data_IF_049997014554
#
_entry.id   IF_049997014554
#
_cell.length_a   1.000
_cell.length_b   1.000
_cell.length_c   1.000
_cell.angle_alpha   90.00
_cell.angle_beta   90.00
_cell.angle_gamma   90.00
#
_symmetry.space_group_name_H-M   'P 1'
#
loop_
_entity.id
_entity.type
_entity.pdbx_description
1 polymer ?
#
# COMPACT_ATOMS: atom_id res chain seq x y z
N UNK A 1 -37.16 -84.65 1.00
CA UNK A 1 -35.73 -84.93 0.36
C UNK A 1 -36.01 -83.30 0.02
N UNK A 2 -35.90 -82.15 1.19
CA UNK A 2 -35.92 -80.59 1.22
C UNK A 2 -34.73 -80.10 1.17
N UNK A 3 -34.21 -79.19 -0.32
CA UNK A 3 -33.46 -78.30 -0.40
C UNK A 3 -33.76 -76.64 -0.30
N UNK A 4 -32.57 -76.45 0.98
CA UNK A 4 -32.56 -75.59 1.20
C UNK A 4 -32.35 -74.20 0.64
N UNK A 5 -32.99 -73.50 -0.10
CA UNK A 5 -32.05 -72.38 -0.91
C UNK A 5 -31.60 -71.11 -0.26
N UNK A 6 -30.39 -70.92 -0.07
CA UNK A 6 -29.80 -69.59 0.81
C UNK A 6 -29.65 -68.66 -0.57
N UNK A 7 -30.74 -67.36 0.25
CA UNK A 7 -30.31 -66.18 0.18
C UNK A 7 -29.59 -65.74 0.39
N UNK A 8 -28.03 -65.27 -0.61
CA UNK A 8 -27.23 -64.51 -0.45
C UNK A 8 -28.03 -62.65 -0.70
N UNK A 9 -27.75 -62.14 1.15
CA UNK A 9 -28.43 -61.09 0.67
C UNK A 9 -27.22 -59.79 0.62
N UNK A 10 -27.67 -59.46 -0.58
CA UNK A 10 -26.33 -58.14 -1.27
C UNK A 10 -26.82 -57.05 -0.32
N UNK A 11 -25.88 -56.58 0.84
CA UNK A 11 -25.64 -54.93 0.95
C UNK A 11 -25.67 -54.44 0.29
N UNK A 12 -25.84 -53.16 -0.31
CA UNK A 12 -25.55 -51.75 -0.70
C UNK A 12 -24.46 -51.54 -0.35
N UNK A 13 -23.27 -51.19 -0.42
CA UNK A 13 -22.00 -50.59 -0.06
C UNK A 13 -22.18 -48.48 -0.11
N UNK A 14 -23.18 -48.21 0.70
CA UNK A 14 -23.17 -47.01 0.52
C UNK A 14 -21.63 -46.17 0.88
N UNK A 15 -21.09 -45.65 -0.20
CA UNK A 15 -19.84 -44.46 -0.18
C UNK A 15 -20.40 -43.58 0.20
N UNK A 16 -20.33 -43.15 1.28
CA UNK A 16 -20.63 -41.88 1.72
C UNK A 16 -19.54 -41.03 1.41
N UNK A 17 -19.53 -39.93 0.01
CA UNK A 17 -18.62 -39.06 -0.18
C UNK A 17 -18.37 -37.88 1.16
N UNK A 18 -17.76 -37.82 2.07
CA UNK A 18 -17.51 -36.93 2.82
C UNK A 18 -16.58 -35.79 1.65
N UNK A 19 -17.57 -35.15 1.14
CA UNK A 19 -16.79 -33.54 0.76
C UNK A 19 -16.26 -33.18 1.57
N UNK A 20 -15.34 -32.90 1.98
CA UNK A 20 -13.94 -32.11 2.53
C UNK A 20 -14.30 -30.98 1.77
N UNK A 21 -15.17 -29.90 3.10
CA UNK A 21 -14.82 -28.36 2.59
C UNK A 21 -13.89 -28.19 3.22
N UNK A 22 -12.15 -27.93 1.87
CA UNK A 22 -11.47 -27.03 2.14
C UNK A 22 -11.60 -25.75 2.03
N UNK A 23 -12.02 -25.10 3.16
CA UNK A 23 -12.00 -24.38 3.35
C UNK A 23 -10.61 -22.93 3.29
N UNK A 24 -10.35 -22.78 2.04
CA UNK A 24 -9.19 -21.79 1.42
C UNK A 24 -9.13 -20.36 2.23
N UNK A 25 -8.45 -20.75 3.73
CA UNK A 25 -8.14 -19.73 4.14
C UNK A 25 -7.19 -18.90 3.27
N UNK A 26 -7.32 -18.16 2.57
CA UNK A 26 -7.01 -16.84 1.80
C UNK A 26 -6.07 -16.35 2.44
N UNK A 27 -4.76 -16.55 2.78
CA UNK A 27 -3.97 -15.20 3.54
C UNK A 27 -4.22 -13.69 2.97
N UNK A 28 -5.30 -13.25 3.63
CA UNK A 28 -5.68 -11.83 2.91
C UNK A 28 -4.68 -10.70 3.20
N UNK A 29 -3.59 -10.83 2.56
CA UNK A 29 -2.87 -9.38 2.18
C UNK A 29 -3.64 -8.32 2.44
N UNK A 30 -3.03 -7.34 2.58
CA UNK A 30 -3.56 -6.07 2.89
C UNK A 30 -3.81 -5.04 1.23
N UNK A 31 -4.83 -5.74 1.17
CA UNK A 31 -5.04 -4.30 -0.41
C UNK A 31 -4.02 -3.28 -0.26
N UNK A 32 -3.47 -2.55 -1.74
CA UNK A 32 -2.59 -1.65 -1.90
C UNK A 32 -2.88 -1.33 -3.61
N UNK A 33 -3.04 0.25 -3.94
CA UNK A 33 -3.19 0.51 -4.48
C UNK A 33 -1.56 1.30 -5.07
N UNK A 34 -1.53 1.14 -6.21
CA UNK A 34 -0.43 2.00 -7.23
C UNK A 34 -0.66 3.46 -6.95
N UNK A 35 0.42 4.20 -5.92
CA UNK A 35 0.38 5.83 -6.12
C UNK A 35 1.50 6.55 -7.06
N UNK A 36 1.51 7.22 -7.38
CA UNK A 36 2.24 7.45 -8.51
C UNK A 36 2.15 9.36 -9.08
N UNK A 37 3.22 10.25 -8.92
CA UNK A 37 2.73 11.64 -9.17
C UNK A 37 4.09 12.28 -9.61
N UNK A 38 3.75 13.92 -9.45
CA UNK A 38 4.92 14.46 -9.81
C UNK A 38 4.93 15.66 -8.31
N UNK A 39 5.84 16.03 -7.83
CA UNK A 39 5.78 16.73 -7.00
C UNK A 39 6.98 18.36 -7.77
N UNK A 40 6.56 19.51 -7.09
CA UNK A 40 7.06 20.64 -7.77
C UNK A 40 7.12 21.77 -6.50
N UNK A 41 8.09 22.49 -6.43
CA UNK A 41 8.47 23.86 -5.86
C UNK A 41 8.70 24.90 -6.23
N UNK A 42 7.70 25.37 -5.91
CA UNK A 42 7.38 26.83 -6.69
C UNK A 42 7.27 26.92 -8.24
N UNK A 43 6.44 25.78 -8.44
CA UNK A 43 6.59 25.17 -9.90
C UNK A 43 7.68 24.50 -10.90
N UNK A 44 8.89 24.50 -10.05
CA UNK A 44 10.10 23.74 -10.47
C UNK A 44 9.85 22.47 -9.99
N UNK A 45 10.37 21.46 -11.06
CA UNK A 45 10.55 19.78 -10.31
C UNK A 45 11.30 19.76 -9.53
N UNK A 46 10.53 18.82 -8.30
CA UNK A 46 11.72 18.98 -7.29
C UNK A 46 12.49 17.49 -7.48
N UNK A 47 13.86 17.90 -7.44
CA UNK A 47 14.66 16.50 -7.11
C UNK A 47 15.55 16.16 -6.36
N UNK A 48 15.22 15.13 -5.48
CA UNK A 48 16.25 14.52 -4.47
C UNK A 48 15.00 14.83 -3.08
N UNK A 49 15.09 13.75 -1.77
CA UNK A 49 14.52 13.91 -1.09
C UNK A 49 13.63 12.94 -0.99
N UNK A 50 12.94 12.35 -0.09
CA UNK A 50 11.64 11.35 0.20
C UNK A 50 10.11 11.74 0.31
N UNK A 51 9.21 11.21 -0.34
CA UNK A 51 7.91 11.90 0.24
C UNK A 51 7.71 10.77 0.79
N UNK A 52 6.44 10.98 1.85
CA UNK A 52 6.20 9.80 3.02
C UNK A 52 4.56 10.17 2.71
N UNK A 53 3.97 9.03 2.94
CA UNK A 53 2.30 9.35 3.13
C UNK A 53 2.31 8.16 4.79
N UNK A 54 1.88 9.27 5.77
CA UNK A 54 1.76 8.46 6.85
C UNK A 54 -0.21 8.50 6.66
N UNK A 55 -0.61 7.76 7.28
CA UNK A 55 -2.07 7.51 7.34
C UNK A 55 -2.86 8.73 8.23
N UNK A 56 -3.49 8.92 8.05
CA UNK A 56 -4.19 10.51 8.91
C UNK A 56 -5.40 9.24 9.34
N UNK A 57 -4.76 9.42 10.87
CA UNK A 57 -5.96 8.99 11.78
C UNK A 57 -7.38 9.82 12.04
N UNK A 58 -7.06 11.07 12.13
CA UNK A 58 -7.81 12.40 12.23
C UNK A 58 -9.38 11.71 10.98
N UNK A 59 -8.85 11.44 9.92
CA UNK A 59 -9.59 10.87 8.92
C UNK A 59 -9.90 9.91 8.67
N UNK A 60 -9.81 9.00 9.85
CA UNK A 60 -10.32 7.37 9.83
C UNK A 60 -9.43 6.20 9.38
N UNK A 61 -8.53 6.87 9.02
CA UNK A 61 -7.43 5.51 8.24
C UNK A 61 -6.52 5.20 9.58
N UNK A 62 -7.22 3.85 10.19
CA UNK A 62 -6.22 3.16 10.93
C UNK A 62 -5.17 2.64 10.44
N UNK A 63 -4.56 2.56 9.23
CA UNK A 63 -3.49 1.60 8.59
C UNK A 63 -2.28 1.78 9.29
N UNK A 64 -1.14 0.94 9.57
CA UNK A 64 -0.54 1.11 10.44
C UNK A 64 0.74 1.23 9.22
N UNK A 65 0.35 1.34 7.76
CA UNK A 65 1.35 1.11 6.91
C UNK A 65 1.63 2.06 6.37
N UNK A 66 2.90 3.00 6.37
CA UNK A 66 3.22 4.44 5.71
C UNK A 66 4.30 3.98 4.64
N UNK A 67 3.35 4.75 3.40
CA UNK A 67 4.37 4.94 2.02
C UNK A 67 5.27 5.78 2.04
N UNK A 68 6.60 5.40 1.26
CA UNK A 68 7.48 6.17 0.98
C UNK A 68 8.22 6.32 -0.47
N UNK A 69 8.58 7.30 -0.99
CA UNK A 69 9.27 7.42 -2.19
C UNK A 69 10.23 8.25 -2.23
N UNK A 70 11.32 7.67 -2.61
CA UNK A 70 12.36 9.05 -3.75
C UNK A 70 11.56 9.57 -4.63
N UNK A 71 12.24 10.63 -4.26
CA UNK A 71 11.87 11.73 -5.37
C UNK A 71 13.14 12.30 -6.48
N UNK A 72 12.76 11.61 -7.77
CA UNK A 72 13.99 11.94 -8.81
C UNK A 72 13.24 12.34 -10.00
N UNK A 73 13.88 14.03 -10.76
CA UNK A 73 13.27 14.48 -11.30
C UNK A 73 11.53 15.17 -11.08
N UNK A 74 11.29 15.19 -10.27
CA UNK A 74 10.03 15.49 -9.87
C UNK A 74 8.87 14.28 -9.69
N UNK A 75 9.11 13.46 -10.08
CA UNK A 75 8.46 12.18 -10.03
C UNK A 75 8.97 11.08 -8.79
N UNK A 76 7.60 10.47 -8.64
CA UNK A 76 7.87 9.30 -7.17
C UNK A 76 6.82 8.29 -7.40
N UNK A 77 7.05 7.11 -7.01
CA UNK A 77 6.56 5.67 -7.33
C UNK A 77 6.38 5.60 -5.95
N UNK A 78 5.45 5.75 -4.62
CA UNK A 78 5.36 5.21 -3.61
C UNK A 78 5.20 3.43 -3.32
N UNK A 79 6.40 3.16 -2.46
CA UNK A 79 6.71 1.66 -2.05
C UNK A 79 6.09 1.35 -0.64
N UNK A 80 5.95 0.65 0.20
CA UNK A 80 5.83 0.44 1.29
C UNK A 80 6.18 -0.83 1.86
N UNK A 81 7.22 -0.14 2.72
CA UNK A 81 7.73 -1.16 3.53
C UNK A 81 7.31 -1.33 4.84
N UNK A 82 6.96 -2.59 5.27
CA UNK A 82 6.23 -3.26 6.46
C UNK A 82 6.96 -4.29 7.32
N UNK A 83 6.74 -4.49 8.15
CA UNK A 83 7.77 -5.44 9.27
C UNK A 83 7.77 -6.71 8.71
N UNK A 84 6.88 -7.04 7.91
CA UNK A 84 6.82 -8.53 7.03
C UNK A 84 6.73 -8.21 5.63
N UNK A 85 7.09 -8.97 5.10
CA UNK A 85 7.09 -9.24 3.64
C UNK A 85 5.67 -9.43 3.18
N UNK A 86 5.17 -9.69 3.67
CA UNK A 86 3.30 -9.28 3.16
C UNK A 86 2.95 -8.00 3.23
N UNK A 87 3.48 -7.22 4.12
CA UNK A 87 3.24 -5.87 4.23
C UNK A 87 3.88 -4.91 3.26
N UNK A 88 5.32 -5.26 2.94
CA UNK A 88 5.88 -4.80 1.88
C UNK A 88 5.92 -4.66 0.36
N UNK A 89 5.90 -3.85 -0.49
CA UNK A 89 5.22 -4.01 -1.76
C UNK A 89 4.91 -2.34 -2.21
N UNK A 90 4.48 -2.58 -3.53
CA UNK A 90 3.91 -1.36 -4.33
C UNK A 90 2.95 -0.72 -3.69
N UNK A 91 3.15 0.94 -3.53
CA UNK A 91 1.94 1.37 -3.51
C UNK A 91 1.83 1.31 -2.08
N UNK A 92 0.47 2.03 -1.49
CA UNK A 92 -0.62 1.74 -0.33
C UNK A 92 -1.64 1.40 0.07
N UNK A 93 -1.99 1.28 1.30
CA UNK A 93 -3.87 0.88 1.62
C UNK A 93 -4.65 2.14 1.04
N UNK A 94 -5.98 1.71 1.00
CA UNK A 94 -6.92 2.54 0.97
C UNK A 94 -6.95 3.65 1.78
N UNK A 95 -6.95 5.12 1.70
CA UNK A 95 -7.62 5.51 2.65
C UNK A 95 -7.22 7.34 2.84
N UNK A 96 -7.35 8.10 3.98
CA UNK A 96 -6.88 9.18 3.82
C UNK A 96 -5.69 9.33 4.14
N UNK A 97 -4.52 10.50 3.13
CA UNK A 97 -2.80 10.34 3.98
C UNK A 97 -2.59 11.37 4.22
N UNK A 98 -1.82 11.93 5.42
CA UNK A 98 -0.71 13.09 5.39
C UNK A 98 0.27 12.95 4.83
N UNK A 99 0.53 14.34 3.49
CA UNK A 99 2.41 13.68 2.72
C UNK A 99 3.07 14.73 3.66
N UNK A 100 4.42 14.00 3.75
CA UNK A 100 5.70 14.92 4.12
C UNK A 100 6.69 14.83 3.32
N UNK A 101 7.51 15.54 3.51
CA UNK A 101 9.06 15.87 2.28
C UNK A 101 10.19 15.51 3.53
N UNK A 102 10.73 14.53 3.68
CA UNK A 102 12.26 14.58 4.23
C UNK A 102 12.94 14.36 3.21
N UNK A 103 14.46 15.31 3.68
CA UNK A 103 15.67 15.23 3.12
C UNK A 103 16.63 14.10 3.81
N UNK A 104 17.23 13.24 3.02
CA UNK A 104 18.02 12.99 3.85
C UNK A 104 19.61 13.10 3.11
N UNK A 105 19.98 14.32 3.92
CA UNK A 105 21.30 15.17 3.62
C UNK A 105 22.34 14.14 2.45
N UNK A 106 22.27 13.05 3.50
CA UNK A 106 23.88 12.07 2.74
C UNK A 106 23.16 11.41 1.37
N UNK A 107 22.25 11.50 1.35
CA UNK A 107 21.51 11.24 -0.53
C UNK A 107 21.91 12.57 -0.90
N UNK A 108 21.54 13.85 -0.83
CA UNK A 108 21.85 14.95 -1.34
C UNK A 108 23.87 14.98 -1.64
N UNK A 109 24.48 14.87 -0.81
CA UNK A 109 25.78 14.68 -1.04
C UNK A 109 26.26 13.84 -2.13
N UNK A 110 25.83 12.68 -1.54
CA UNK A 110 26.31 11.13 -2.92
C UNK A 110 25.76 11.86 -4.13
N UNK A 111 24.68 12.68 -4.73
CA UNK A 111 24.08 13.23 -5.88
C UNK A 111 24.76 14.53 -6.30
N UNK A 112 25.47 14.90 -5.57
CA UNK A 112 26.07 16.44 -5.80
C UNK A 112 24.44 17.30 -6.21
N UNK A 113 23.48 17.20 -5.35
CA UNK A 113 22.46 17.46 -5.98
C UNK A 113 22.58 19.18 -5.02
N UNK A 114 22.28 20.47 -5.69
CA UNK A 114 21.72 21.46 -5.18
C UNK A 114 20.86 21.57 -3.24
N UNK A 115 21.50 21.85 -2.60
CA UNK A 115 20.91 21.95 -1.28
C UNK A 115 19.21 22.50 -1.43
N UNK A 116 18.53 21.45 -1.21
CA UNK A 116 16.71 21.34 -1.34
C UNK A 116 16.48 22.20 -0.06
N UNK A 117 15.92 23.67 -0.46
CA UNK A 117 15.47 24.14 0.79
C UNK A 117 13.96 24.45 0.86
N UNK A 118 13.23 23.09 0.97
CA UNK A 118 11.48 22.93 1.34
C UNK A 118 11.11 23.56 2.85
N UNK A 119 10.48 24.05 2.97
CA UNK A 119 9.63 25.35 3.81
C UNK A 119 9.07 23.82 4.85
N UNK A 120 9.60 24.16 6.32
CA UNK A 120 9.13 23.54 7.23
C UNK A 120 8.06 22.47 7.68
N UNK A 121 7.08 23.77 7.18
CA UNK A 121 5.67 23.14 7.04
C UNK A 121 5.14 21.69 6.53
N UNK A 122 5.93 21.23 5.50
CA UNK A 122 5.97 19.66 4.85
C UNK A 122 6.64 19.38 5.42
N UNK A 123 7.35 19.13 6.51
CA UNK A 123 8.48 18.11 6.85
C UNK A 123 7.85 17.59 8.05
N UNK A 124 6.63 17.81 8.78
CA UNK A 124 6.34 17.17 10.03
C UNK A 124 4.51 17.29 9.55
N UNK A 125 4.21 15.90 9.95
CA UNK A 125 2.71 15.41 10.04
C UNK A 125 1.41 16.77 10.87
N UNK A 126 2.07 16.82 11.30
CA UNK A 126 1.10 18.02 12.47
C UNK A 126 0.83 19.28 11.63
N UNK A 127 2.01 19.67 10.61
CA UNK A 127 2.17 21.00 10.20
C UNK A 127 1.71 21.07 8.79
N UNK A 128 1.95 19.71 7.73
CA UNK A 128 2.05 19.77 6.58
C UNK A 128 0.28 19.69 6.06
N UNK A 129 0.28 20.81 5.31
CA UNK A 129 -1.06 21.20 4.28
C UNK A 129 -1.44 20.47 3.53
N UNK A 130 -0.52 19.47 3.22
CA UNK A 130 -1.15 18.04 1.98
C UNK A 130 -1.42 17.13 2.78
N UNK A 131 -2.54 16.58 2.00
CA UNK A 131 -3.51 16.02 2.11
C UNK A 131 -4.30 15.34 1.48
N UNK A 132 -4.41 13.74 1.30
CA UNK A 132 -4.89 12.98 -0.16
C UNK A 132 -5.30 11.63 0.14
N UNK A 133 -6.59 11.51 -0.70
CA UNK A 133 -7.61 10.30 -0.19
C UNK A 133 -6.79 9.12 -1.32
N UNK A 134 -6.30 8.17 -0.88
CA UNK A 134 -5.98 6.79 -1.82
C UNK A 134 -7.27 6.03 -1.85
N UNK A 135 -8.09 6.22 -3.55
CA UNK A 135 -8.79 5.39 -3.42
C UNK A 135 -9.05 4.66 -4.84
N UNK A 136 -9.90 3.73 -5.26
CA UNK A 136 -9.72 3.47 -6.56
C UNK A 136 -9.95 3.91 -7.99
N UNK A 137 -10.53 4.29 -8.45
CA UNK A 137 -10.40 5.49 -9.71
C UNK A 137 -9.81 6.67 -9.32
N UNK A 138 -8.73 7.45 -8.82
CA UNK A 138 -8.76 8.47 -8.96
C UNK A 138 -8.84 9.16 -10.22
N UNK A 139 -8.96 10.69 -9.68
CA UNK A 139 -8.73 11.53 -11.22
C UNK A 139 -7.31 12.04 -11.16
N UNK A 140 -7.04 12.26 -12.45
CA UNK A 140 -5.60 12.30 -13.14
C UNK A 140 -5.24 13.75 -12.40
N UNK A 141 -3.75 13.09 -11.88
CA UNK A 141 -3.06 14.69 -11.11
C UNK A 141 -3.91 14.83 -9.32
N UNK A 142 -4.38 13.46 -9.09
CA UNK A 142 -4.58 13.41 -7.70
C UNK A 142 -4.01 13.40 -6.89
N UNK A 143 -2.45 12.76 -7.29
CA UNK A 143 -1.29 12.44 -6.69
C UNK A 143 -0.07 13.37 -6.97
N UNK A 144 -0.35 14.38 -7.31
CA UNK A 144 0.78 15.54 -7.76
C UNK A 144 0.11 16.77 -7.06
N UNK A 145 1.44 17.34 -5.84
CA UNK A 145 1.59 18.05 -5.25
C UNK A 145 2.37 18.90 -5.37
N UNK A 146 1.81 20.17 -5.50
CA UNK A 146 2.87 21.66 -5.37
C UNK A 146 2.86 22.09 -4.51
N UNK A 147 4.37 22.31 -4.00
CA UNK A 147 4.58 22.99 -2.65
C UNK A 147 5.23 24.22 -3.13
N UNK A 148 4.85 25.43 -2.48
CA UNK A 148 5.17 27.05 -2.29
C UNK A 148 6.11 27.09 -1.15
N UNK A 149 7.14 28.22 -1.62
CA UNK A 149 7.65 28.74 0.12
C UNK A 149 6.88 29.52 1.02
#
# INVERSE_FOLDING_TARGET
MATKMVRRGWLPLAILCAFGLTSVVGCGGVRRLPVSGTVTLDNQPLDGGYLEFTPDKAKGNTAQIIGKSPIKEGRYTLETTGVTRSESGAGVPLGWYKVTFRILEESTKKRKLAPINVPDKYKSVETTPLSVEVKDNPEPGSYDFKMTK
#
